data_IF_002717891621
#
_entry.id   IF_002717891621
#
_cell.length_a   1.000
_cell.length_b   1.000
_cell.length_c   1.000
_cell.angle_alpha   90.00
_cell.angle_beta   90.00
_cell.angle_gamma   90.00
#
_symmetry.space_group_name_H-M   'P 1'
#
loop_
_entity.id
_entity.type
_entity.pdbx_description
1 polymer ?
#
# COMPACT_ATOMS: atom_id res chain seq x y z
N UNK A 1 -18.49 17.88 -1.04
CA UNK A 1 -19.43 18.72 -2.01
C UNK A 1 -20.76 17.13 -1.32
N UNK A 2 -21.76 18.00 -0.75
CA UNK A 2 -22.97 16.82 -0.15
C UNK A 2 -24.33 17.76 -0.79
N UNK A 3 -25.04 16.58 -1.78
CA UNK A 3 -26.11 17.02 -2.28
C UNK A 3 -27.45 17.58 -0.91
N UNK A 4 -27.31 16.95 -0.32
CA UNK A 4 -28.11 17.06 0.86
C UNK A 4 -27.25 18.13 1.87
N UNK A 5 -26.64 18.38 1.96
CA UNK A 5 -26.11 19.34 3.19
C UNK A 5 -25.70 18.29 4.36
N UNK A 6 -25.10 17.10 4.07
CA UNK A 6 -24.17 15.82 5.25
C UNK A 6 -23.20 16.51 5.64
N UNK A 7 -22.87 16.19 7.11
CA UNK A 7 -21.65 16.28 7.39
C UNK A 7 -20.73 15.59 6.33
N UNK A 8 -19.44 15.67 6.89
CA UNK A 8 -18.45 15.15 6.21
C UNK A 8 -17.97 13.72 7.24
N UNK A 9 -17.05 13.05 6.76
CA UNK A 9 -15.94 12.60 7.32
C UNK A 9 -15.46 12.68 8.40
N UNK A 10 -15.82 12.05 9.69
CA UNK A 10 -15.08 12.72 11.06
C UNK A 10 -14.72 11.04 11.65
N UNK A 11 -13.37 11.13 11.94
CA UNK A 11 -12.57 10.33 13.19
C UNK A 11 -13.28 9.55 13.62
N UNK A 12 -14.45 9.76 14.45
CA UNK A 12 -15.31 9.53 15.37
C UNK A 12 -16.61 9.07 15.34
N UNK A 13 -16.92 8.46 14.12
CA UNK A 13 -17.52 7.66 13.86
C UNK A 13 -17.76 5.88 14.30
N UNK A 14 -18.68 5.95 15.51
CA UNK A 14 -18.88 4.43 15.55
C UNK A 14 -19.75 3.09 14.60
N UNK A 15 -18.79 2.44 14.23
CA UNK A 15 -19.89 1.24 13.73
C UNK A 15 -21.17 0.77 14.30
N UNK A 16 -22.09 0.39 13.23
CA UNK A 16 -22.98 0.11 13.65
C UNK A 16 -23.41 -1.49 13.37
N UNK A 17 -23.63 -2.42 13.94
CA UNK A 17 -24.57 -3.97 13.44
C UNK A 17 -25.41 -3.74 12.50
N UNK A 18 -25.61 -4.31 11.22
CA UNK A 18 -27.08 -3.98 10.57
C UNK A 18 -27.72 -5.37 11.49
N UNK A 19 -28.99 -4.98 11.48
CA UNK A 19 -29.95 -4.78 12.37
C UNK A 19 -30.12 -5.03 13.78
N UNK A 20 -29.02 -4.56 14.49
CA UNK A 20 -29.27 -4.42 16.03
C UNK A 20 -28.56 -2.55 15.92
N UNK A 21 -29.23 -2.34 16.40
CA UNK A 21 -28.63 -0.52 17.21
C UNK A 21 -27.69 -0.71 17.89
N UNK A 22 -26.60 -1.52 18.37
CA UNK A 22 -25.63 -1.86 19.04
C UNK A 22 -24.59 -1.21 18.44
N UNK A 23 -24.25 -0.27 19.28
CA UNK A 23 -23.36 -0.06 18.27
C UNK A 23 -21.85 -0.69 18.92
N UNK A 24 -21.06 -0.91 18.04
CA UNK A 24 -19.62 -1.73 18.11
C UNK A 24 -18.80 -0.51 18.83
N UNK A 25 -17.85 -1.41 19.81
CA UNK A 25 -16.73 -0.48 19.98
C UNK A 25 -15.69 -0.01 18.86
N UNK A 26 -15.63 -0.52 17.65
CA UNK A 26 -14.77 -0.30 16.42
C UNK A 26 -15.47 0.94 15.65
N UNK A 27 -14.06 1.93 15.61
CA UNK A 27 -14.40 3.18 15.12
C UNK A 27 -14.25 2.74 13.44
N UNK A 28 -15.38 3.37 12.43
CA UNK A 28 -15.31 3.46 11.39
C UNK A 28 -14.46 3.67 10.60
N UNK A 29 -13.54 3.53 9.29
CA UNK A 29 -12.27 3.85 8.79
C UNK A 29 -13.23 4.85 7.80
N UNK A 30 -12.31 6.10 7.30
CA UNK A 30 -12.74 6.39 5.71
C UNK A 30 -13.39 6.24 5.09
N UNK A 31 -12.19 4.44 4.51
CA UNK A 31 -12.53 3.90 3.56
C UNK A 31 -14.08 3.18 3.49
N UNK A 32 -14.34 2.91 4.50
CA UNK A 32 -15.61 2.22 4.81
C UNK A 32 -16.84 2.69 4.45
N UNK A 33 -16.85 4.01 4.79
CA UNK A 33 -17.82 5.10 4.63
C UNK A 33 -17.87 5.84 3.19
N UNK A 34 -16.62 6.04 2.58
CA UNK A 34 -16.51 6.35 0.83
C UNK A 34 -16.99 5.30 0.45
N UNK A 35 -16.69 4.17 0.55
CA UNK A 35 -16.84 3.31 -0.06
C UNK A 35 -18.66 2.76 0.00
N UNK A 36 -18.79 3.11 1.22
CA UNK A 36 -20.34 3.07 1.09
C UNK A 36 -20.85 4.31 0.25
N UNK A 37 -20.72 5.58 0.54
CA UNK A 37 -20.68 6.98 -0.16
C UNK A 37 -21.12 6.49 -2.28
N UNK A 38 -20.09 5.45 -2.71
CA UNK A 38 -19.78 4.97 -3.37
C UNK A 38 -20.36 3.64 -4.64
N UNK A 39 -20.92 2.95 -3.38
CA UNK A 39 -21.44 1.95 -3.12
C UNK A 39 -23.01 2.44 -4.58
N UNK A 40 -23.04 1.40 -5.82
CA UNK A 40 -24.19 1.57 -6.90
C UNK A 40 -25.06 0.74 -5.98
N UNK A 41 -26.69 1.19 -6.16
CA UNK A 41 -27.69 0.86 -5.17
C UNK A 41 -28.81 0.62 -6.14
N UNK A 42 -29.94 0.30 -6.26
CA UNK A 42 -31.38 -0.01 -6.66
C UNK A 42 -32.12 1.99 -6.56
N UNK A 43 -31.50 2.56 -5.32
CA UNK A 43 -31.51 3.91 -5.40
C UNK A 43 -31.13 5.11 -5.96
N UNK A 44 -31.26 6.18 -6.58
CA UNK A 44 -30.55 6.74 -7.53
C UNK A 44 -29.37 7.37 -6.82
N UNK A 45 -28.06 7.14 -7.03
CA UNK A 45 -26.79 7.79 -6.46
C UNK A 45 -26.50 8.79 -6.59
N UNK A 46 -27.34 10.00 -7.08
CA UNK A 46 -26.87 11.25 -7.45
C UNK A 46 -25.13 11.55 -7.29
N UNK A 47 -24.27 11.35 -6.37
CA UNK A 47 -23.27 11.15 -6.79
C UNK A 47 -22.55 11.12 -8.06
N UNK A 48 -22.69 9.89 -8.37
CA UNK A 48 -22.26 8.74 -9.16
C UNK A 48 -22.36 9.78 -11.10
N UNK A 49 -23.27 10.58 -11.22
CA UNK A 49 -23.99 11.04 -12.11
C UNK A 49 -23.05 12.62 -12.48
N UNK A 50 -22.20 12.69 -11.68
CA UNK A 50 -21.77 14.35 -11.51
C UNK A 50 -20.41 13.59 -12.41
N UNK A 51 -20.08 13.83 -13.50
CA UNK A 51 -19.13 13.14 -14.11
C UNK A 51 -17.33 13.95 -13.81
N UNK A 52 -17.37 15.68 -13.52
CA UNK A 52 -16.15 15.96 -13.22
C UNK A 52 -16.38 16.14 -12.23
N UNK A 53 -16.99 16.87 -11.00
CA UNK A 53 -17.19 16.80 -10.05
C UNK A 53 -16.66 15.75 -9.18
N UNK A 54 -17.40 14.44 -9.77
CA UNK A 54 -17.18 13.08 -8.96
C UNK A 54 -15.38 12.49 -9.03
N UNK A 55 -14.59 13.44 -10.30
CA UNK A 55 -13.43 13.06 -10.13
C UNK A 55 -12.49 14.04 -8.74
N UNK A 56 -12.88 15.62 -8.58
CA UNK A 56 -12.55 16.19 -7.99
C UNK A 56 -12.67 15.25 -6.50
N UNK A 57 -14.70 14.96 -6.40
CA UNK A 57 -14.83 14.36 -4.82
C UNK A 57 -13.96 12.98 -4.61
N UNK A 58 -13.75 12.18 -5.30
CA UNK A 58 -12.87 10.83 -5.95
C UNK A 58 -11.79 11.17 -5.00
N UNK A 59 -10.90 12.53 -5.75
CA UNK A 59 -9.19 13.00 -5.26
C UNK A 59 -9.21 13.15 -4.11
N UNK A 60 -10.48 13.66 -3.26
CA UNK A 60 -10.44 14.52 -2.00
C UNK A 60 -10.83 13.37 -0.57
N UNK A 61 -11.74 12.55 -1.54
CA UNK A 61 -12.15 11.25 -0.61
C UNK A 61 -10.46 10.29 -0.09
N UNK A 62 -10.06 10.26 -1.43
CA UNK A 62 -8.62 9.42 -1.66
C UNK A 62 -7.54 9.91 -0.47
N UNK A 63 -7.39 11.24 -0.60
CA UNK A 63 -6.30 12.22 0.24
C UNK A 63 -6.85 12.04 2.02
N UNK A 64 -8.05 11.77 1.61
CA UNK A 64 -8.55 11.68 3.41
C UNK A 64 -8.68 10.14 4.22
N UNK A 65 -8.24 9.48 3.02
CA UNK A 65 -8.12 7.99 2.95
C UNK A 65 -6.87 7.60 3.82
N UNK A 66 -5.92 8.14 2.45
CA UNK A 66 -4.44 8.17 2.74
C UNK A 66 -3.83 9.07 3.87
N UNK A 67 -4.72 10.31 4.48
CA UNK A 67 -3.88 10.60 5.42
C UNK A 67 -4.35 9.89 6.44
N UNK A 68 -5.64 9.31 7.03
CA UNK A 68 -5.81 8.19 7.98
C UNK A 68 -4.96 6.95 8.08
N UNK A 69 -4.39 6.74 6.99
CA UNK A 69 -3.28 5.49 6.55
C UNK A 69 -2.13 6.06 7.50
N UNK A 70 -1.69 7.08 6.90
CA UNK A 70 -0.21 7.63 7.41
C UNK A 70 -0.13 7.57 9.05
N UNK A 71 -1.15 8.39 9.34
CA UNK A 71 -1.59 8.46 10.88
C UNK A 71 -1.89 7.48 11.53
N UNK A 72 -2.32 6.12 10.93
CA UNK A 72 -2.51 4.83 11.65
C UNK A 72 -0.82 4.12 11.68
N UNK A 73 -0.05 4.97 10.48
CA UNK A 73 1.30 3.84 10.49
C UNK A 73 2.59 5.02 11.28
N UNK A 74 1.99 6.01 11.40
CA UNK A 74 2.52 7.01 12.39
C UNK A 74 2.72 6.63 14.33
N UNK A 75 0.90 6.66 14.45
CA UNK A 75 0.70 5.70 15.79
C UNK A 75 1.29 4.64 16.07
N UNK A 76 1.19 3.53 15.03
CA UNK A 76 1.20 2.23 15.36
C UNK A 76 2.65 1.32 15.41
N UNK A 77 3.68 2.05 15.05
CA UNK A 77 5.12 1.90 14.58
C UNK A 77 5.73 0.66 15.21
N UNK A 78 4.92 0.41 16.88
CA UNK A 78 5.56 -0.35 17.73
C UNK A 78 5.07 -1.90 17.11
N UNK A 79 3.76 -1.63 16.49
CA UNK A 79 2.99 -3.18 16.04
C UNK A 79 2.82 -3.62 14.53
N UNK A 80 3.54 -2.68 13.77
CA UNK A 80 4.35 -2.93 12.62
C UNK A 80 5.71 -3.18 12.77
N UNK A 81 6.23 -3.83 13.94
CA UNK A 81 7.70 -3.77 14.19
C UNK A 81 8.69 -3.30 13.60
N UNK A 82 8.81 -2.16 13.87
CA UNK A 82 9.44 -0.93 13.90
C UNK A 82 11.23 -1.58 13.93
N UNK A 83 10.79 -1.66 15.00
CA UNK A 83 12.04 -1.94 16.12
C UNK A 83 12.91 -3.14 15.39
N UNK A 84 12.46 -4.25 14.28
CA UNK A 84 13.26 -5.12 13.86
C UNK A 84 13.77 -4.52 12.43
N UNK A 85 14.14 -3.47 12.02
CA UNK A 85 14.64 -2.61 10.82
C UNK A 85 16.11 -1.72 11.57
N UNK A 86 16.25 -1.79 12.79
CA UNK A 86 17.66 -1.41 13.64
C UNK A 86 18.42 -0.67 12.79
N UNK A 87 19.39 -1.76 11.67
CA UNK A 87 20.16 -1.11 10.38
C UNK A 87 19.47 -0.05 9.66
N UNK A 88 18.51 0.17 9.49
CA UNK A 88 17.89 1.61 8.70
C UNK A 88 17.81 2.35 9.57
N UNK A 89 17.33 2.13 10.65
CA UNK A 89 17.39 3.08 11.76
C UNK A 89 18.73 4.14 12.23
N UNK A 90 19.56 3.20 12.14
CA UNK A 90 21.04 3.55 12.88
C UNK A 90 21.90 3.80 11.56
N UNK A 91 21.87 3.51 10.43
CA UNK A 91 21.92 4.01 9.00
C UNK A 91 21.40 5.56 9.19
N UNK A 92 20.41 6.20 9.35
CA UNK A 92 19.77 7.26 9.51
C UNK A 92 19.88 8.18 10.94
N UNK A 93 20.68 7.32 11.85
CA UNK A 93 20.82 8.59 12.70
C UNK A 93 22.44 9.10 12.72
N UNK A 94 23.39 8.20 12.14
CA UNK A 94 24.24 8.50 11.50
C UNK A 94 24.86 9.86 10.19
N UNK A 95 23.82 10.16 10.14
CA UNK A 95 23.72 10.94 8.78
C UNK A 95 22.49 12.27 9.21
N UNK A 96 22.23 12.63 10.14
CA UNK A 96 21.12 13.71 10.41
C UNK A 96 21.49 14.01 11.88
N UNK A 97 21.60 15.81 12.43
CA UNK A 97 21.66 16.69 13.75
C UNK A 97 20.86 16.31 14.78
N UNK A 98 20.54 15.03 15.86
CA UNK A 98 19.56 15.20 16.81
C UNK A 98 18.52 15.92 17.33
N UNK A 99 19.06 17.05 17.33
CA UNK A 99 18.32 18.33 17.67
C UNK A 99 17.53 19.38 16.94
N UNK A 100 17.49 18.79 15.68
CA UNK A 100 16.39 19.48 14.23
C UNK A 100 14.92 18.55 14.00
N UNK A 101 15.15 17.24 14.14
CA UNK A 101 14.95 15.88 13.62
C UNK A 101 13.06 16.09 14.33
N UNK A 102 11.97 16.18 14.00
CA UNK A 102 10.42 15.63 14.22
C UNK A 102 11.11 14.28 14.74
N UNK A 103 9.86 13.77 15.33
CA UNK A 103 9.41 12.17 15.25
C UNK A 103 9.93 11.40 13.99
N UNK A 104 11.32 10.64 14.16
CA UNK A 104 10.91 9.52 12.65
C UNK A 104 10.25 8.46 12.74
N UNK A 105 9.60 8.34 11.35
CA UNK A 105 8.15 7.53 10.78
C UNK A 105 8.69 6.86 9.87
N UNK A 106 9.08 5.33 10.25
CA UNK A 106 9.76 4.49 8.95
C UNK A 106 8.21 3.69 8.57
N UNK A 107 8.28 4.29 7.18
CA UNK A 107 6.75 3.91 5.94
C UNK A 107 6.64 2.87 5.47
N UNK A 108 6.29 1.32 5.92
CA UNK A 108 6.28 -0.02 5.30
C UNK A 108 6.52 0.07 3.79
N UNK A 109 7.08 -1.19 3.11
CA UNK A 109 7.34 -0.94 2.06
C UNK A 109 5.90 -1.58 0.98
N UNK A 110 5.24 -1.52 1.50
CA UNK A 110 3.27 -1.59 1.11
C UNK A 110 2.64 -0.03 0.76
N UNK A 111 3.90 0.89 1.02
CA UNK A 111 3.18 2.39 1.09
C UNK A 111 4.46 2.92 -0.51
N UNK A 112 3.56 2.82 -1.95
CA UNK A 112 4.01 2.82 -3.35
C UNK A 112 4.70 4.71 -2.92
N UNK A 113 5.97 4.47 -3.09
CA UNK A 113 6.55 5.51 -3.82
C UNK A 113 7.39 5.83 -2.52
N UNK A 114 7.77 5.04 -1.37
CA UNK A 114 8.27 5.22 0.08
C UNK A 114 9.68 4.24 -0.68
N UNK A 115 10.90 4.89 -0.44
CA UNK A 115 12.59 4.04 -0.68
C UNK A 115 12.11 2.98 -0.25
N UNK A 116 11.28 2.35 0.69
CA UNK A 116 11.32 0.97 0.97
C UNK A 116 10.82 0.17 -0.49
N UNK A 117 9.21 0.66 -1.09
CA UNK A 117 8.69 -0.29 -1.75
C UNK A 117 9.57 0.05 -3.31
N UNK A 118 10.41 1.04 -3.74
CA UNK A 118 11.37 1.33 -4.34
C UNK A 118 12.87 0.15 -4.20
N UNK A 119 13.22 -0.04 -3.11
CA UNK A 119 14.06 -1.43 -3.09
C UNK A 119 13.83 -2.14 -3.63
N UNK A 120 12.37 -2.89 -2.57
CA UNK A 120 11.60 -3.86 -2.87
C UNK A 120 11.73 -4.51 -3.85
N UNK A 121 11.28 -3.60 -4.86
CA UNK A 121 10.89 -3.44 -6.61
C UNK A 121 12.16 -3.63 -7.03
N UNK A 122 13.12 -2.78 -6.88
CA UNK A 122 14.20 -3.03 -7.34
C UNK A 122 15.42 -4.47 -6.79
N UNK A 123 15.12 -4.90 -6.10
CA UNK A 123 15.75 -6.75 -5.47
C UNK A 123 14.62 -7.40 -6.22
N UNK A 124 13.60 -7.21 -6.32
CA UNK A 124 12.78 -8.60 -7.08
C UNK A 124 12.95 -8.19 -8.69
N UNK A 125 13.58 -7.31 -9.49
CA UNK A 125 13.34 -6.92 -11.17
C UNK A 125 15.00 -7.64 -10.96
N UNK A 126 16.36 -7.60 -9.93
CA UNK A 126 17.57 -8.26 -9.82
C UNK A 126 17.15 -10.10 -9.71
N UNK A 127 16.25 -10.16 -8.88
CA UNK A 127 16.06 -11.63 -8.45
C UNK A 127 15.67 -12.50 -9.75
N UNK A 128 14.85 -11.54 -10.67
CA UNK A 128 13.84 -12.17 -11.55
C UNK A 128 15.08 -12.18 -12.73
N UNK A 129 15.44 -11.48 -13.06
CA UNK A 129 16.92 -11.61 -13.57
C UNK A 129 17.82 -12.43 -13.81
N UNK A 130 18.72 -12.35 -12.66
CA UNK A 130 19.28 -13.66 -12.14
C UNK A 130 18.39 -15.15 -12.57
N UNK A 131 17.46 -15.11 -12.01
CA UNK A 131 16.75 -16.36 -12.68
C UNK A 131 16.50 -16.64 -13.95
N UNK A 132 16.62 -15.88 -14.71
CA UNK A 132 16.32 -15.83 -16.61
C UNK A 132 17.70 -16.53 -16.79
N UNK A 133 18.70 -15.48 -16.38
CA UNK A 133 20.03 -15.90 -16.28
C UNK A 133 20.78 -17.47 -16.20
N UNK A 134 20.06 -17.80 -15.09
CA UNK A 134 20.99 -18.65 -14.79
C UNK A 134 19.70 -20.06 -15.44
N UNK A 135 18.72 -19.80 -16.17
CA UNK A 135 17.81 -20.98 -16.31
C UNK A 135 18.43 -20.71 -18.15
N UNK A 136 19.09 -19.66 -18.86
CA UNK A 136 19.21 -19.86 -19.85
C UNK A 136 20.91 -20.45 -20.44
N UNK A 137 22.32 -20.04 -18.90
CA UNK A 137 22.92 -20.89 -18.73
C UNK A 137 22.58 -22.49 -19.00
N UNK A 138 22.05 -22.76 -18.03
CA UNK A 138 21.43 -24.71 -17.86
C UNK A 138 20.90 -24.74 -19.30
N UNK A 139 20.08 -24.26 -19.73
CA UNK A 139 19.62 -24.48 -21.46
C UNK A 139 20.86 -24.74 -22.38
N UNK A 140 21.76 -24.05 -21.93
CA UNK A 140 22.69 -23.93 -23.36
C UNK A 140 23.66 -24.74 -23.16
N UNK A 141 24.02 -25.17 -21.74
CA UNK A 141 25.29 -26.09 -20.99
C UNK A 141 24.36 -27.27 -21.45
N UNK A 142 23.72 -27.70 -21.37
CA UNK A 142 22.88 -28.83 -21.53
C UNK A 142 22.78 -29.26 -22.96
N UNK A 143 22.15 -28.61 -23.78
CA UNK A 143 22.43 -28.36 -25.21
C UNK A 143 23.53 -28.76 -26.00
N UNK A 144 24.61 -27.94 -25.22
CA UNK A 144 25.80 -28.49 -26.04
C UNK A 144 26.38 -29.63 -25.74
N UNK A 145 25.84 -30.04 -24.34
CA UNK A 145 26.73 -31.57 -23.99
C UNK A 145 25.72 -32.51 -24.71
N UNK A 146 24.67 -32.24 -25.02
CA UNK A 146 23.56 -33.50 -25.72
C UNK A 146 24.64 -33.24 -27.78
N UNK A 147 24.90 -31.99 -28.00
CA UNK A 147 25.39 -32.04 -29.16
C UNK A 147 26.59 -32.94 -29.56
N UNK A 148 27.69 -32.18 -28.09
CA UNK A 148 28.76 -33.18 -28.11
C UNK A 148 29.10 -34.89 -28.03
N UNK A 149 27.95 -35.46 -27.17
CA UNK A 149 27.87 -36.92 -26.77
C UNK A 149 27.14 -37.45 -28.24
N UNK A 150 26.16 -36.70 -29.27
CA UNK A 150 25.64 -36.89 -30.17
C UNK A 150 26.47 -37.53 -31.25
N UNK A 151 27.82 -36.30 -31.46
CA UNK A 151 29.11 -36.19 -32.45
C UNK A 151 30.04 -37.33 -31.77
N UNK A 152 30.32 -37.81 -30.75
CA UNK A 152 31.09 -38.76 -30.44
C UNK A 152 30.54 -40.12 -31.00
N UNK A 153 29.38 -40.58 -31.18
CA UNK A 153 28.52 -41.80 -31.40
C UNK A 153 28.58 -41.99 -33.06
N UNK A 154 29.31 -40.85 -33.14
CA UNK A 154 28.89 -41.42 -35.22
C UNK A 154 30.33 -41.41 -35.88
#
# INVERSE_FOLDING_TARGET
MFPRGEDGYAINFNQVEPGTSNQIKKMVSAMSIYAYRLMVRSTENRLLNYRQLLHEYLVDMYVKIEAERLLFIRLNQKKLRVDEYIHLKDAITNDSDPANDGKLVILPSTFTGCPRNMHEYAQDAITYVRHIEESHHYSSHTLSIQIAKRWHKM
#
